data_IF_578294647737
#
_entry.id   IF_578294647737
#
_cell.length_a   1.000
_cell.length_b   1.000
_cell.length_c   1.000
_cell.angle_alpha   90.00
_cell.angle_beta   90.00
_cell.angle_gamma   90.00
#
_symmetry.space_group_name_H-M   'P 1'
#
loop_
_entity.id
_entity.type
_entity.pdbx_description
1 polymer ?
#
# COMPACT_ATOMS: atom_id res chain seq x y z
N UNK A 1 -15.81 1.46 15.44
CA UNK A 1 -14.74 2.71 16.17
C UNK A 1 -14.78 3.19 14.66
N UNK A 2 -14.75 4.61 14.18
CA UNK A 2 -14.12 5.13 12.95
C UNK A 2 -12.41 5.26 13.42
N UNK A 3 -11.44 5.51 12.59
CA UNK A 3 -10.00 5.75 13.11
C UNK A 3 -9.45 5.66 11.82
N UNK A 4 -8.20 6.85 12.31
CA UNK A 4 -7.19 6.69 10.94
C UNK A 4 -6.01 6.10 11.79
N UNK A 5 -5.18 5.13 10.84
CA UNK A 5 -3.82 4.74 11.15
C UNK A 5 -2.83 5.54 11.47
N UNK A 6 -2.15 5.52 12.59
CA UNK A 6 -0.73 6.39 13.04
C UNK A 6 -0.40 5.69 14.23
N UNK A 7 0.68 6.23 14.61
CA UNK A 7 1.95 5.52 15.64
C UNK A 7 0.93 5.65 17.17
N UNK A 8 0.16 6.60 17.49
CA UNK A 8 -1.05 6.69 18.62
C UNK A 8 -1.89 5.65 18.63
N UNK A 9 -2.58 5.12 17.49
CA UNK A 9 -3.81 4.10 17.56
C UNK A 9 -3.66 2.87 17.16
N UNK A 10 -2.13 2.70 16.92
CA UNK A 10 -1.85 1.69 16.49
C UNK A 10 -2.20 0.10 17.46
N UNK A 11 -1.72 0.47 18.30
CA UNK A 11 -1.68 0.02 19.88
C UNK A 11 -3.47 -0.88 19.77
N UNK A 12 -4.30 0.06 19.69
CA UNK A 12 -5.61 -0.20 19.82
C UNK A 12 -6.15 -0.75 18.46
N UNK A 13 -5.82 -0.65 17.22
CA UNK A 13 -5.93 -0.86 16.29
C UNK A 13 -4.96 -2.19 16.23
N UNK A 14 -4.14 -2.93 16.29
CA UNK A 14 -3.72 -4.30 15.89
C UNK A 14 -3.66 -5.07 17.91
N UNK A 15 -4.45 -4.66 18.68
CA UNK A 15 -4.81 -5.46 19.97
C UNK A 15 -6.51 -5.56 19.48
N UNK A 16 -6.46 -6.77 19.72
CA UNK A 16 -5.69 -8.51 19.71
C UNK A 16 -4.89 -8.29 18.07
N UNK A 17 -4.09 -8.90 18.05
CA UNK A 17 -3.29 -8.93 17.01
C UNK A 17 -3.93 -9.85 15.90
N UNK A 18 -4.59 -9.18 14.92
CA UNK A 18 -5.19 -10.02 13.66
C UNK A 18 -4.15 -10.84 13.02
N UNK A 19 -5.49 -12.00 12.34
CA UNK A 19 -3.99 -13.03 11.76
C UNK A 19 -3.66 -12.54 10.28
N UNK A 20 -3.50 -11.70 9.75
CA UNK A 20 -3.19 -10.75 8.93
C UNK A 20 -3.84 -9.59 8.58
N UNK A 21 -2.93 -8.44 8.20
CA UNK A 21 -3.64 -6.95 8.21
C UNK A 21 -3.60 -7.10 6.37
N UNK A 22 -4.61 -6.33 5.67
CA UNK A 22 -4.58 -6.10 4.18
C UNK A 22 -4.49 -4.33 4.52
N UNK A 23 -3.25 -3.79 4.07
CA UNK A 23 -3.06 -2.41 3.73
C UNK A 23 -3.73 -2.07 2.41
N UNK A 24 -4.65 -1.30 2.38
CA UNK A 24 -4.87 -0.26 0.87
C UNK A 24 -5.03 1.07 1.21
N UNK A 25 -3.68 1.98 2.59
CA UNK A 25 -4.11 3.32 2.55
C UNK A 25 -3.53 3.90 0.89
N UNK A 26 -3.60 4.78 0.93
CA UNK A 26 -3.14 5.76 -0.48
C UNK A 26 -1.95 6.81 0.48
N UNK A 27 -2.08 7.10 1.80
CA UNK A 27 -1.40 8.18 2.33
C UNK A 27 0.17 7.41 2.32
N UNK A 28 1.06 8.32 2.29
CA UNK A 28 2.58 7.16 2.55
C UNK A 28 2.66 7.06 3.97
N UNK A 29 2.48 7.96 5.11
CA UNK A 29 3.19 8.33 6.41
C UNK A 29 2.14 6.63 6.94
N UNK A 30 1.09 7.27 6.91
CA UNK A 30 0.42 6.19 7.86
C UNK A 30 0.29 4.68 7.58
N UNK A 31 0.62 4.47 5.96
CA UNK A 31 0.89 3.23 4.97
C UNK A 31 2.35 2.80 5.93
N UNK A 32 3.43 3.64 5.56
CA UNK A 32 4.71 3.29 6.01
C UNK A 32 4.73 2.79 8.07
N UNK A 33 3.81 3.55 8.48
CA UNK A 33 3.80 3.46 10.17
C UNK A 33 3.11 1.81 9.95
N UNK A 34 2.01 1.72 9.51
CA UNK A 34 1.76 0.69 9.64
C UNK A 34 2.39 -0.59 9.34
N UNK A 35 2.95 -0.50 7.84
CA UNK A 35 3.87 -2.01 7.47
C UNK A 35 5.14 -1.79 8.32
N UNK A 36 5.80 -0.80 9.51
CA UNK A 36 6.23 -0.47 10.76
C UNK A 36 6.16 -1.67 11.53
N UNK A 37 4.61 -1.21 12.10
CA UNK A 37 4.57 -1.80 13.20
C UNK A 37 3.96 -2.88 13.08
N UNK A 38 3.36 -3.98 11.38
CA UNK A 38 2.99 -5.00 11.82
C UNK A 38 4.33 -5.69 11.79
N UNK A 39 4.97 -5.59 10.97
CA UNK A 39 6.68 -6.15 10.79
C UNK A 39 7.53 -6.38 12.34
N UNK A 40 7.09 -5.27 13.16
CA UNK A 40 7.92 -5.18 14.26
C UNK A 40 6.95 -6.05 15.58
N UNK A 41 5.68 -5.99 15.16
CA UNK A 41 4.93 -7.05 15.92
C UNK A 41 4.86 -8.63 15.39
N UNK A 42 5.37 -8.96 14.55
CA UNK A 42 5.60 -10.12 13.78
C UNK A 42 3.79 -10.56 13.02
N UNK A 43 3.20 -9.38 12.70
CA UNK A 43 1.70 -9.26 12.35
C UNK A 43 2.07 -9.69 10.54
N UNK A 44 1.34 -10.75 10.21
CA UNK A 44 1.48 -10.80 8.70
C UNK A 44 1.02 -9.79 7.85
N UNK A 45 1.51 -9.02 7.16
CA UNK A 45 0.84 -8.01 6.52
C UNK A 45 1.10 -7.93 4.81
N UNK A 46 -0.20 -7.71 3.90
CA UNK A 46 0.19 -7.45 2.51
C UNK A 46 -0.11 -6.43 1.99
N UNK A 47 -0.06 -5.66 1.63
CA UNK A 47 -0.19 -4.19 0.89
C UNK A 47 -0.32 -4.17 -1.07
N UNK A 48 -1.23 -3.07 -1.14
CA UNK A 48 -1.72 -2.57 -2.24
C UNK A 48 -0.74 -1.25 -2.55
N UNK A 49 -0.33 -0.91 -3.68
CA UNK A 49 0.60 0.22 -4.17
C UNK A 49 -0.12 1.05 -4.84
N UNK A 50 0.32 1.64 -5.10
CA UNK A 50 -0.22 3.01 -6.43
C UNK A 50 -1.10 2.77 -7.90
N UNK A 51 -2.36 2.14 -7.65
CA UNK A 51 -2.99 1.78 -8.91
C UNK A 51 -3.77 3.34 -9.49
N UNK A 52 -3.14 4.44 -9.23
CA UNK A 52 -3.99 5.84 -9.63
C UNK A 52 -3.00 5.73 -11.01
N UNK A 53 -3.48 6.17 -12.17
CA UNK A 53 -2.96 6.90 -13.47
C UNK A 53 -2.46 5.60 -13.92
N UNK A 54 -3.49 4.32 -13.95
CA UNK A 54 -2.36 3.06 -14.44
C UNK A 54 -3.89 2.58 -15.13
N UNK A 55 -3.71 1.43 -16.70
CA UNK A 55 -4.51 1.63 -17.55
C UNK A 55 -4.35 -0.06 -17.90
N UNK A 56 -2.87 -0.19 -18.33
CA UNK A 56 -2.83 -1.67 -18.84
C UNK A 56 -2.23 -2.44 -17.41
N UNK A 57 -3.19 -3.30 -17.75
CA UNK A 57 -3.69 -5.12 -16.74
C UNK A 57 -2.53 -5.57 -16.27
N UNK A 58 -1.52 -5.56 -17.85
CA UNK A 58 -1.21 -6.37 -17.82
C UNK A 58 0.82 -6.36 -17.11
N UNK A 59 1.24 -5.09 -16.75
CA UNK A 59 1.80 -4.46 -15.85
C UNK A 59 1.86 -4.89 -14.39
N UNK A 60 0.88 -5.13 -14.03
CA UNK A 60 0.46 -5.32 -12.44
C UNK A 60 1.12 -6.46 -11.88
N UNK A 61 1.69 -6.46 -11.39
CA UNK A 61 3.02 -7.81 -10.80
C UNK A 61 2.78 -7.28 -8.73
N UNK A 62 2.84 -8.65 -8.21
CA UNK A 62 2.44 -9.21 -7.00
C UNK A 62 3.65 -10.35 -6.67
N UNK A 63 4.39 -9.59 -5.81
CA UNK A 63 5.56 -10.51 -5.11
C UNK A 63 6.14 -9.42 -3.87
N UNK A 64 7.07 -9.57 -3.83
CA UNK A 64 7.84 -8.18 -2.47
C UNK A 64 8.04 -7.22 -3.01
N UNK A 65 7.88 -6.53 -1.71
CA UNK A 65 8.13 -4.56 -2.14
C UNK A 65 9.14 -4.60 -2.32
N UNK A 66 10.42 -5.49 -2.03
CA UNK A 66 11.54 -4.82 -1.67
C UNK A 66 11.93 -5.00 -3.45
N UNK A 67 11.18 -5.66 -4.65
CA UNK A 67 11.27 -5.98 -5.68
C UNK A 67 10.51 -4.99 -6.43
N UNK A 68 9.95 -4.31 -6.43
CA UNK A 68 8.72 -3.59 -6.81
C UNK A 68 9.23 -2.39 -7.64
N UNK A 69 8.80 -2.29 -8.52
CA UNK A 69 9.89 -1.66 -9.65
C UNK A 69 9.03 -0.49 -10.24
N UNK A 70 9.18 0.43 -10.81
CA UNK A 70 8.30 1.35 -11.40
C UNK A 70 6.97 2.03 -11.14
N UNK A 71 6.85 2.15 -9.85
CA UNK A 71 5.72 2.41 -8.57
C UNK A 71 6.40 3.51 -8.02
N UNK A 72 6.06 4.87 -8.20
CA UNK A 72 6.24 5.93 -7.37
C UNK A 72 5.69 5.68 -6.18
N UNK A 73 4.58 5.30 -5.30
CA UNK A 73 4.72 4.96 -4.04
C UNK A 73 5.52 4.12 -3.59
N UNK A 74 5.52 2.84 -3.70
CA UNK A 74 6.39 1.88 -3.80
C UNK A 74 7.78 2.09 -3.26
N UNK A 75 8.43 2.73 -4.50
CA UNK A 75 9.93 4.00 -4.11
C UNK A 75 9.50 4.24 -3.22
N UNK A 76 8.72 4.90 -2.82
CA UNK A 76 9.16 6.36 -1.22
C UNK A 76 8.57 4.99 -0.28
N UNK A 77 7.63 4.57 -0.21
CA UNK A 77 7.56 3.35 0.56
C UNK A 77 8.74 2.42 1.30
N UNK A 78 9.76 2.05 0.21
CA UNK A 78 10.69 1.48 0.29
C UNK A 78 12.01 2.55 0.83
N UNK A 79 11.88 3.25 0.86
CA UNK A 79 12.81 4.66 0.87
C UNK A 79 12.27 4.64 2.69
N UNK A 80 11.39 4.79 3.15
CA UNK A 80 10.70 5.25 4.67
C UNK A 80 11.09 3.70 5.36
N UNK A 81 10.57 2.56 4.72
CA UNK A 81 10.67 1.50 5.34
C UNK A 81 12.34 1.20 6.10
N UNK A 82 13.52 1.31 5.06
CA UNK A 82 14.68 1.26 5.15
C UNK A 82 14.97 2.18 6.25
N UNK A 83 14.92 3.30 6.32
CA UNK A 83 15.23 4.53 7.50
C UNK A 83 14.96 3.66 8.55
N UNK A 84 13.63 2.89 8.79
CA UNK A 84 13.14 2.38 10.09
C UNK A 84 13.91 1.14 10.75
N UNK A 85 14.92 0.83 9.28
CA UNK A 85 15.64 -0.56 9.47
C UNK A 85 14.80 -1.48 9.39
N UNK A 86 13.53 -1.15 8.35
CA UNK A 86 12.80 -2.32 8.52
C UNK A 86 13.31 -3.03 6.54
N UNK A 87 13.35 -4.25 6.92
CA UNK A 87 14.14 -5.28 5.94
C UNK A 87 13.92 -6.27 5.34
N UNK A 88 12.65 -7.30 6.71
CA UNK A 88 11.45 -8.17 6.17
C UNK A 88 10.82 -8.15 5.17
N UNK A 89 10.71 -9.41 4.22
CA UNK A 89 9.56 -9.45 3.37
C UNK A 89 7.92 -9.07 3.42
N UNK A 90 7.73 -8.27 2.53
CA UNK A 90 6.02 -7.32 2.59
C UNK A 90 6.17 -7.63 1.48
N UNK A 91 4.64 -8.77 1.25
CA UNK A 91 4.39 -9.03 0.43
C UNK A 91 3.14 -7.83 0.08
N UNK A 92 3.50 -7.19 -1.83
CA UNK A 92 2.60 -6.31 -2.24
C UNK A 92 1.99 -6.69 -3.68
N UNK A 93 1.63 -5.86 -3.66
CA UNK A 93 0.75 -5.35 -5.79
C UNK A 93 1.04 -4.20 -5.88
N UNK A 94 1.33 -4.22 -7.40
CA UNK A 94 2.05 -3.11 -7.81
C UNK A 94 2.05 -3.14 -9.26
N UNK A 95 2.06 -1.92 -9.86
CA UNK A 95 2.02 -1.85 -11.57
C UNK A 95 3.64 -1.27 -11.98
N UNK A 96 3.97 -1.95 -13.03
CA UNK A 96 5.29 -1.55 -13.90
C UNK A 96 5.17 -0.11 -14.54
N UNK A 97 3.77 -0.09 -15.40
CA UNK A 97 3.55 0.68 -16.50
C UNK A 97 4.17 2.33 -15.38
N UNK A 98 3.95 3.15 -16.48
CA UNK A 98 4.13 4.69 -15.95
C UNK A 98 3.24 5.36 -15.86
N UNK A 99 2.91 6.20 -14.94
CA UNK A 99 1.44 6.81 -14.32
C UNK A 99 1.10 7.87 -15.90
N UNK A 100 -0.08 7.86 -15.54
CA UNK A 100 -0.38 8.99 -16.76
C UNK A 100 -0.02 10.35 -15.44
N UNK A 101 0.01 11.52 -16.72
CA UNK A 101 0.19 12.73 -16.16
C UNK A 101 -0.54 13.25 -15.35
N UNK A 102 -0.83 13.80 -13.75
CA UNK A 102 -1.00 13.98 -12.36
C UNK A 102 -1.93 15.05 -13.13
N UNK A 103 -2.87 15.33 -12.39
CA UNK A 103 -4.13 16.38 -13.11
C UNK A 103 -3.72 17.34 -11.85
N UNK A 104 -4.24 18.84 -12.49
CA UNK A 104 -4.34 19.57 -11.42
C UNK A 104 -5.39 19.22 -10.63
N UNK A 105 -4.68 20.17 -9.11
CA UNK A 105 -5.64 19.81 -8.28
C UNK A 105 -6.99 20.61 -8.04
N UNK A 106 -7.88 19.93 -7.56
CA UNK A 106 -9.30 20.92 -7.42
C UNK A 106 -9.06 22.15 -7.05
N UNK A 107 -9.85 23.31 -7.80
CA UNK A 107 -9.60 24.30 -6.57
C UNK A 107 -10.23 24.74 -5.44
N UNK A 108 -11.20 23.92 -5.31
CA UNK A 108 -12.23 24.23 -4.32
C UNK A 108 -12.03 22.76 -3.05
N UNK A 109 -11.13 22.25 -3.53
CA UNK A 109 -10.98 20.60 -2.93
C UNK A 109 -11.07 21.47 -0.85
N UNK A 110 -11.81 20.91 0.02
CA UNK A 110 -12.14 21.26 1.15
C UNK A 110 -10.42 20.83 2.00
N UNK A 111 -10.06 19.33 1.46
CA UNK A 111 -8.89 19.27 1.77
C UNK A 111 -7.50 20.41 1.61
N UNK A 112 -7.59 21.09 0.86
CA UNK A 112 -6.72 22.27 0.48
C UNK A 112 -6.58 23.04 2.08
N UNK A 113 -7.66 23.24 3.27
CA UNK A 113 -7.48 23.92 4.52
C UNK A 113 -6.46 22.89 5.44
N UNK A 114 -6.37 21.54 4.91
CA UNK A 114 -5.58 20.93 6.24
C UNK A 114 -4.85 20.00 5.00
N UNK A 115 -3.50 20.14 4.32
CA UNK A 115 -2.65 19.14 4.02
C UNK A 115 -1.79 20.07 2.68
N UNK A 116 -0.57 19.06 2.14
CA UNK A 116 0.14 19.34 1.08
C UNK A 116 -1.10 19.62 0.05
N UNK A 117 -1.05 20.57 -0.73
CA UNK A 117 -2.02 20.35 -2.57
C UNK A 117 -0.70 19.42 -3.27
N UNK A 118 -1.76 18.51 -3.83
CA UNK A 118 -1.42 17.25 -4.28
C UNK A 118 -2.03 17.14 -5.55
N UNK A 119 -1.61 17.09 -6.51
CA UNK A 119 -1.30 16.54 -7.89
C UNK A 119 -2.23 15.25 -7.52
N UNK A 120 -3.63 14.84 -8.69
CA UNK A 120 -4.23 14.41 -8.88
C UNK A 120 -3.81 13.24 -9.67
N UNK A 121 -3.74 11.42 -9.65
CA UNK A 121 -3.93 10.72 -10.53
C UNK A 121 -5.01 10.29 -11.12
N UNK A 122 -5.55 10.44 -12.09
CA UNK A 122 -6.90 9.64 -12.57
C UNK A 122 -6.98 8.40 -12.00
N UNK A 123 -8.40 7.25 -11.70
CA UNK A 123 -8.23 6.16 -11.57
C UNK A 123 -9.71 5.66 -12.31
N UNK A 124 -9.67 4.95 -12.57
CA UNK A 124 -10.52 3.91 -13.58
C UNK A 124 -10.56 2.52 -12.53
N UNK A 125 -11.94 2.65 -12.39
CA UNK A 125 -12.10 1.41 -11.39
C UNK A 125 -11.85 0.07 -11.10
N UNK A 126 -11.44 -0.27 -12.23
CA UNK A 126 -10.52 -1.43 -12.81
C UNK A 126 -9.33 -1.67 -12.32
N UNK A 127 -8.83 -0.60 -12.46
CA UNK A 127 -7.64 -1.30 -11.97
C UNK A 127 -7.32 -1.70 -9.98
N UNK A 128 -7.85 -0.75 -9.36
CA UNK A 128 -7.87 -1.02 -8.15
C UNK A 128 -8.54 -2.00 -7.88
N UNK A 129 -9.79 -2.37 -8.62
CA UNK A 129 -10.25 -3.59 -8.24
C UNK A 129 -9.26 -4.77 -9.08
N UNK A 130 -8.46 -4.83 -9.74
CA UNK A 130 -7.45 -6.00 -10.21
C UNK A 130 -6.62 -6.18 -9.02
N UNK A 131 -5.89 -5.08 -8.47
CA UNK A 131 -5.10 -4.77 -7.63
C UNK A 131 -5.45 -5.01 -6.22
N UNK A 132 -7.21 -5.20 -5.45
CA UNK A 132 -7.83 -5.87 -4.48
C UNK A 132 -7.45 -7.46 -4.82
N UNK A 133 -8.11 -8.01 -6.29
CA UNK A 133 -7.93 -9.18 -6.01
C UNK A 133 -6.90 -9.95 -5.88
N UNK A 134 -5.25 -9.27 -6.94
CA UNK A 134 -4.68 -9.78 -6.80
C UNK A 134 -3.76 -9.97 -5.38
N UNK A 135 -4.34 -8.53 -4.29
CA UNK A 135 -3.92 -8.83 -2.81
C UNK A 135 -4.37 -9.65 -2.10
N UNK A 136 -5.95 -9.92 -2.37
CA UNK A 136 -6.55 -10.92 -1.30
C UNK A 136 -6.02 -12.63 -2.25
N UNK A 137 -5.16 -13.06 -3.42
CA UNK A 137 -4.66 -13.57 -3.44
C UNK A 137 -3.65 -13.99 -2.96
N UNK A 138 -2.60 -13.03 -2.90
CA UNK A 138 -1.42 -12.93 -1.41
C UNK A 138 -1.69 -13.02 -0.19
N UNK A 139 -2.73 -12.38 0.17
CA UNK A 139 -3.15 -12.89 1.56
C UNK A 139 -3.77 -14.20 2.40
N UNK A 140 -4.46 -14.87 0.97
CA UNK A 140 -4.71 -16.16 1.55
C UNK A 140 -3.65 -17.11 1.33
N UNK A 141 -2.24 -16.80 0.50
CA UNK A 141 -1.62 -17.70 0.67
C UNK A 141 -0.37 -17.19 1.53
N UNK A 142 -0.40 -16.16 2.00
CA UNK A 142 0.27 -15.64 3.89
C UNK A 142 -0.76 -16.59 4.88
N UNK A 143 -2.20 -16.19 5.15
CA UNK A 143 -2.90 -17.33 6.14
C UNK A 143 -2.65 -18.58 5.89
N UNK A 144 -2.78 -19.22 4.76
CA UNK A 144 -2.56 -20.38 4.38
C UNK A 144 -1.51 -21.43 4.54
N UNK A 145 0.10 -20.29 4.72
CA UNK A 145 1.46 -20.72 5.08
C UNK A 145 2.04 -21.14 3.84
N UNK A 146 1.18 -20.61 2.82
CA UNK A 146 2.01 -20.93 1.11
C UNK A 146 3.17 -19.90 0.79
N UNK A 147 3.79 -20.18 0.12
CA UNK A 147 5.18 -19.48 -0.21
C UNK A 147 4.80 -19.47 -1.64
N UNK A 148 4.92 -17.71 -2.60
CA UNK A 148 4.87 -17.36 -4.23
C UNK A 148 5.62 -18.62 -4.41
N UNK A 149 5.36 -19.45 -5.14
CA UNK A 149 6.04 -20.65 -5.89
C UNK A 149 5.52 -22.07 -5.76
N UNK A 150 4.68 -22.26 -4.59
CA UNK A 150 3.82 -23.94 -4.59
C UNK A 150 2.70 -24.21 -5.56
#
# INVERSE_FOLDING_TARGET
MEAFFHADTADALLTPPPSCVVDAIDALNPKVELLTACVARGIPVASSMGAAGRTDVSFVRAGDLWESRRCPLAGRVRKYLRRRGVTAPIPCVWSEEEPADALAPDADDPRYERGRIRNRLPSGIAMPGIFGYALASLVLDLVAGRTAGD
#
